data_IF_639744767659
#
_entry.id   IF_639744767659
#
_cell.length_a   1.000
_cell.length_b   1.000
_cell.length_c   1.000
_cell.angle_alpha   90.00
_cell.angle_beta   90.00
_cell.angle_gamma   90.00
#
_symmetry.space_group_name_H-M   'P 1'
#
loop_
_entity.id
_entity.type
_entity.pdbx_description
1 polymer ?
#
# COMPACT_ATOMS: atom_id res chain seq x y z
N UNK A 1 -39.51 -35.79 10.43
CA UNK A 1 -39.21 -35.65 11.21
C UNK A 1 -37.85 -36.63 11.38
N UNK A 2 -36.91 -36.10 11.93
CA UNK A 2 -35.21 -36.56 12.26
C UNK A 2 -34.26 -36.62 10.35
N UNK A 3 -33.44 -35.91 10.06
CA UNK A 3 -32.55 -36.19 9.20
C UNK A 3 -31.44 -35.58 10.07
N UNK A 4 -30.86 -35.90 10.54
CA UNK A 4 -29.43 -35.43 11.24
C UNK A 4 -28.11 -35.27 9.77
N UNK A 5 -27.52 -34.28 9.74
CA UNK A 5 -26.05 -34.08 9.32
C UNK A 5 -25.73 -33.17 8.85
N UNK A 6 -25.13 -32.14 9.26
CA UNK A 6 -24.34 -30.90 9.06
C UNK A 6 -23.61 -30.61 10.06
N UNK A 7 -22.60 -31.39 10.28
CA UNK A 7 -21.25 -30.62 10.51
C UNK A 7 -20.73 -29.94 9.54
N UNK A 8 -21.12 -28.70 9.14
CA UNK A 8 -20.49 -27.35 8.72
C UNK A 8 -19.43 -26.99 9.42
N UNK A 9 -18.26 -27.59 9.79
CA UNK A 9 -16.78 -26.99 10.21
C UNK A 9 -17.02 -25.95 8.73
N UNK A 10 -16.62 -25.05 9.50
CA UNK A 10 -16.57 -23.65 8.40
C UNK A 10 -15.12 -23.71 8.14
N UNK A 11 -14.60 -24.31 7.40
CA UNK A 11 -13.22 -24.11 6.68
C UNK A 11 -13.10 -22.61 6.22
N UNK A 12 -12.49 -22.15 7.51
CA UNK A 12 -12.27 -20.86 6.65
C UNK A 12 -10.84 -20.66 5.78
N UNK A 13 -11.17 -20.38 4.73
CA UNK A 13 -9.94 -20.68 4.07
C UNK A 13 -8.86 -19.40 4.32
N UNK A 14 -7.75 -19.83 4.48
CA UNK A 14 -7.03 -19.21 5.04
C UNK A 14 -6.44 -18.78 3.89
N UNK A 15 -5.99 -17.63 3.56
CA UNK A 15 -5.48 -17.30 2.11
C UNK A 15 -4.04 -17.48 2.36
N UNK A 16 -3.31 -17.74 1.90
CA UNK A 16 -1.60 -17.64 2.71
C UNK A 16 -0.77 -16.86 1.60
N UNK A 17 -1.10 -15.36 0.93
CA UNK A 17 -0.15 -14.92 0.22
C UNK A 17 -0.09 -13.46 0.74
N UNK A 18 -1.06 -13.35 2.01
CA UNK A 18 -1.30 -11.45 2.63
C UNK A 18 0.01 -10.57 3.69
N UNK A 19 1.21 -11.85 4.11
CA UNK A 19 2.06 -11.47 5.05
C UNK A 19 3.69 -11.01 4.32
N UNK A 20 3.67 -9.54 5.08
CA UNK A 20 4.80 -8.98 4.31
C UNK A 20 6.35 -9.39 5.65
N UNK A 21 7.41 -10.16 5.49
CA UNK A 21 8.39 -10.46 6.49
C UNK A 21 9.43 -9.37 6.52
N UNK A 22 9.31 -8.63 7.04
CA UNK A 22 10.46 -7.51 7.63
C UNK A 22 11.64 -8.04 8.47
N UNK A 23 12.67 -9.13 7.91
CA UNK A 23 14.00 -9.15 8.48
C UNK A 23 14.72 -8.15 9.21
N UNK A 24 15.05 -8.08 10.36
CA UNK A 24 15.38 -6.58 11.07
C UNK A 24 16.84 -6.87 11.37
N UNK A 25 17.93 -6.37 10.60
CA UNK A 25 19.04 -6.71 11.20
C UNK A 25 19.75 -7.25 12.39
N UNK A 26 18.49 -6.18 13.49
CA UNK A 26 19.63 -5.80 14.89
C UNK A 26 18.84 -6.82 16.09
N UNK A 27 17.93 -7.80 15.81
CA UNK A 27 16.96 -8.66 16.49
C UNK A 27 16.59 -9.70 15.80
N UNK A 28 16.88 -10.73 15.90
CA UNK A 28 16.30 -11.87 15.08
C UNK A 28 14.69 -11.99 14.71
N UNK A 29 14.14 -11.10 15.06
CA UNK A 29 12.94 -11.10 15.43
C UNK A 29 12.09 -11.22 13.78
N UNK A 30 11.54 -11.89 13.30
CA UNK A 30 10.54 -11.95 12.69
C UNK A 30 9.34 -11.32 12.15
N UNK A 31 9.47 -9.74 12.46
CA UNK A 31 7.70 -9.37 13.03
C UNK A 31 6.57 -9.56 11.33
N UNK A 32 6.22 -10.11 11.53
CA UNK A 32 4.76 -10.49 10.68
C UNK A 32 3.93 -9.11 11.08
N UNK A 33 4.60 -7.89 10.19
CA UNK A 33 3.12 -6.80 9.64
C UNK A 33 2.33 -7.37 8.84
N UNK A 34 0.70 -7.41 9.55
CA UNK A 34 -0.26 -7.33 8.52
C UNK A 34 -0.17 -6.83 7.53
N UNK A 35 0.18 -6.95 6.17
CA UNK A 35 0.00 -6.38 5.13
C UNK A 35 -1.39 -5.05 5.19
N UNK A 36 -0.68 -3.80 5.05
CA UNK A 36 -1.89 -2.75 5.09
C UNK A 36 -2.73 -3.00 3.79
N UNK A 37 -3.36 -3.71 3.88
CA UNK A 37 -4.27 -4.41 2.48
C UNK A 37 -4.95 -3.07 2.26
N UNK A 38 -5.03 -2.55 1.22
CA UNK A 38 -5.45 -1.45 0.34
C UNK A 38 -7.10 -1.88 0.76
N UNK A 39 -7.26 -0.79 1.85
CA UNK A 39 -8.96 -1.43 1.95
C UNK A 39 -9.88 -0.94 1.36
N UNK A 40 -10.06 -2.37 0.89
CA UNK A 40 -11.33 -2.83 0.14
C UNK A 40 -12.63 -2.09 -0.52
N UNK A 41 -13.04 -1.23 0.63
CA UNK A 41 -13.88 -0.27 0.75
C UNK A 41 -13.58 1.07 1.39
N UNK A 42 -12.88 1.44 0.26
CA UNK A 42 -12.76 2.94 0.11
C UNK A 42 -13.37 4.02 -0.58
N UNK A 43 -14.32 4.59 0.01
CA UNK A 43 -15.25 5.44 -1.01
C UNK A 43 -15.22 6.83 -0.19
N UNK A 44 -14.34 7.36 -0.28
CA UNK A 44 -14.17 9.03 0.48
C UNK A 44 -15.42 9.89 -0.54
N UNK A 45 -15.90 11.10 0.17
CA UNK A 45 -16.23 12.32 -0.35
C UNK A 45 -15.17 13.23 -0.96
N UNK A 46 -14.98 13.34 -2.21
CA UNK A 46 -14.71 14.20 -2.98
C UNK A 46 -15.00 15.40 -3.51
N UNK A 47 -14.24 16.58 -3.18
CA UNK A 47 -14.87 17.87 -3.43
C UNK A 47 -15.01 17.82 -5.02
N UNK A 48 -15.44 19.30 -5.46
CA UNK A 48 -15.52 19.40 -6.74
C UNK A 48 -14.30 19.31 -7.42
N UNK A 49 -13.16 20.18 -7.34
CA UNK A 49 -11.21 20.40 -7.13
C UNK A 49 -10.95 18.86 -7.52
N UNK A 50 -11.16 18.11 -6.17
CA UNK A 50 -10.48 16.93 -5.96
C UNK A 50 -10.75 15.34 -7.41
N UNK A 51 -12.49 15.89 -7.53
CA UNK A 51 -13.14 14.96 -8.20
C UNK A 51 -11.87 15.28 -9.84
N UNK A 52 -12.22 16.49 -10.24
CA UNK A 52 -11.68 17.02 -11.38
C UNK A 52 -9.97 16.52 -11.97
N UNK A 53 -9.29 16.82 -10.37
CA UNK A 53 -7.74 16.50 -10.67
C UNK A 53 -7.87 14.59 -10.76
N UNK A 54 -9.03 14.26 -9.84
CA UNK A 54 -8.96 11.90 -10.31
C UNK A 54 -9.54 11.86 -11.36
N UNK A 55 -10.67 12.37 -12.14
CA UNK A 55 -11.07 12.31 -13.84
C UNK A 55 -9.93 12.88 -14.85
N UNK A 56 -8.51 13.81 -14.78
CA UNK A 56 -7.51 14.14 -15.71
C UNK A 56 -6.59 12.95 -15.70
N UNK A 57 -6.21 12.37 -13.94
CA UNK A 57 -5.49 11.02 -13.99
C UNK A 57 -6.17 9.80 -14.06
N UNK A 58 -7.56 9.76 -14.57
CA UNK A 58 -8.32 8.80 -15.42
C UNK A 58 -8.47 8.76 -16.95
N UNK A 59 -7.92 9.69 -17.52
CA UNK A 59 -7.93 10.29 -18.69
C UNK A 59 -6.14 9.85 -19.12
N UNK A 60 -5.19 9.34 -18.24
CA UNK A 60 -3.66 9.69 -18.16
C UNK A 60 -2.89 10.69 -18.49
N UNK A 61 -3.69 11.71 -18.00
CA UNK A 61 -2.56 12.78 -17.91
C UNK A 61 -1.55 12.83 -17.01
N UNK A 62 -0.59 13.07 -17.16
CA UNK A 62 0.52 13.60 -15.59
C UNK A 62 -0.38 14.48 -15.34
N UNK A 63 -0.56 14.80 -13.66
CA UNK A 63 -0.69 15.65 -12.83
C UNK A 63 -0.25 15.75 -11.46
N UNK A 64 0.32 16.96 -10.87
CA UNK A 64 1.16 17.27 -9.83
C UNK A 64 -0.10 18.32 -9.41
N UNK A 65 -0.23 18.10 -8.12
CA UNK A 65 -1.33 18.42 -7.12
C UNK A 65 -0.99 18.65 -5.58
N UNK A 66 -1.22 19.62 -4.84
CA UNK A 66 -0.62 20.55 -3.97
C UNK A 66 -1.50 21.14 -3.00
N UNK A 67 -1.00 21.27 -1.60
CA UNK A 67 -2.20 22.16 -0.90
C UNK A 67 -1.82 21.81 0.53
N UNK A 68 -2.06 22.79 1.16
CA UNK A 68 -2.16 23.02 2.77
C UNK A 68 -2.40 21.24 3.62
N UNK A 69 -1.56 21.49 4.82
CA UNK A 69 -1.65 20.59 5.62
C UNK A 69 -3.70 20.57 5.85
N UNK A 70 -3.97 19.53 6.13
CA UNK A 70 -5.45 19.01 6.39
C UNK A 70 -6.36 19.43 5.15
N UNK A 71 -6.05 19.69 4.15
CA UNK A 71 -6.83 19.17 2.68
C UNK A 71 -7.06 18.01 2.32
N UNK A 72 -6.84 17.04 2.58
CA UNK A 72 -7.29 15.54 2.29
C UNK A 72 -6.23 15.08 0.91
N UNK A 73 -5.19 15.64 0.67
CA UNK A 73 -4.18 15.25 -0.57
C UNK A 73 -3.90 13.59 -0.40
N UNK A 74 -3.75 12.78 0.93
CA UNK A 74 -3.43 11.47 1.14
C UNK A 74 -4.96 10.91 0.39
N UNK A 75 -6.04 11.24 1.01
CA UNK A 75 -7.54 10.56 0.61
C UNK A 75 -7.76 10.68 -0.59
N UNK A 76 -7.18 12.10 -1.85
CA UNK A 76 -7.33 12.31 -3.06
C UNK A 76 -6.32 10.99 -3.37
N UNK A 77 -5.27 10.90 -3.03
CA UNK A 77 -4.09 10.00 -3.65
C UNK A 77 -4.47 8.38 -3.40
N UNK A 78 -4.97 8.10 -2.19
CA UNK A 78 -5.68 6.89 -2.14
C UNK A 78 -6.51 7.08 -2.93
N UNK A 79 -7.40 7.95 -3.32
CA UNK A 79 -8.97 7.29 -4.04
C UNK A 79 -8.34 6.98 -5.96
N UNK A 80 -7.29 7.83 -6.26
CA UNK A 80 -6.85 7.63 -7.52
C UNK A 80 -5.92 6.07 -7.77
N UNK A 81 -5.20 5.42 -6.33
CA UNK A 81 -4.60 4.32 -6.04
C UNK A 81 -6.05 3.41 -6.59
N UNK A 82 -6.75 3.65 -5.53
CA UNK A 82 -8.27 2.62 -5.21
C UNK A 82 -8.86 2.58 -6.91
N UNK A 83 -8.62 3.60 -7.50
CA UNK A 83 -9.74 3.91 -9.19
C UNK A 83 -8.72 3.33 -10.30
N UNK A 84 -7.58 3.34 -10.12
CA UNK A 84 -6.40 2.64 -10.91
C UNK A 84 -6.37 1.24 -10.81
N UNK A 85 -7.19 0.74 -9.46
CA UNK A 85 -7.13 -0.83 -9.21
C UNK A 85 -5.85 -1.29 -8.11
N UNK A 86 -5.53 -0.47 -7.33
CA UNK A 86 -4.16 -0.39 -6.93
C UNK A 86 -2.61 -0.95 -7.03
N UNK A 87 -2.06 -0.63 -6.25
CA UNK A 87 -0.78 -1.24 -6.48
C UNK A 87 -0.84 -2.94 -7.41
N UNK A 88 -0.18 -2.50 -8.72
CA UNK A 88 0.27 -3.93 -9.32
C UNK A 88 1.10 -3.31 -10.58
N UNK A 89 1.64 -4.83 -11.21
CA UNK A 89 2.85 -4.01 -12.24
C UNK A 89 2.56 -3.14 -13.05
N UNK A 90 1.08 -2.82 -13.12
CA UNK A 90 0.93 -1.35 -14.12
C UNK A 90 0.62 -0.05 -13.14
N UNK A 91 0.72 -0.16 -11.82
CA UNK A 91 0.64 0.92 -11.11
C UNK A 91 1.53 1.35 -9.97
N UNK A 92 2.78 1.75 -10.16
CA UNK A 92 4.01 2.01 -9.03
C UNK A 92 3.07 2.98 -7.87
N UNK A 93 3.31 2.77 -6.71
CA UNK A 93 2.54 3.24 -5.97
C UNK A 93 4.23 3.78 -4.27
N UNK A 94 4.15 4.97 -5.16
CA UNK A 94 5.58 5.53 -4.24
C UNK A 94 5.84 6.57 -3.86
N UNK A 95 6.48 6.66 -2.32
CA UNK A 95 6.75 8.11 -1.60
C UNK A 95 8.39 8.20 -1.62
N UNK A 96 8.54 9.33 -0.77
CA UNK A 96 9.51 9.66 -0.42
C UNK A 96 10.41 9.01 0.98
N UNK A 97 9.44 8.82 1.67
CA UNK A 97 9.75 8.37 3.29
C UNK A 97 9.12 7.21 3.42
N UNK A 98 9.62 5.98 4.40
CA UNK A 98 9.23 4.79 4.60
C UNK A 98 7.72 4.72 5.04
N UNK A 99 7.70 5.83 6.33
CA UNK A 99 6.59 5.80 7.12
C UNK A 99 5.27 6.48 5.89
N UNK A 100 5.26 7.38 5.10
CA UNK A 100 4.75 7.98 4.33
C UNK A 100 3.88 7.10 3.17
N UNK A 101 4.70 5.92 2.53
CA UNK A 101 4.90 5.18 1.51
C UNK A 101 3.89 4.01 2.98
N UNK A 102 3.91 3.36 3.26
CA UNK A 102 3.20 2.57 3.92
C UNK A 102 1.36 3.25 4.56
N UNK A 103 1.30 4.54 4.90
CA UNK A 103 0.22 5.21 5.05
C UNK A 103 -0.32 5.02 3.28
N UNK A 104 0.55 5.13 1.91
CA UNK A 104 -0.36 4.99 0.78
C UNK A 104 -0.67 3.81 0.61
N UNK A 105 0.12 2.66 1.33
CA UNK A 105 -0.21 0.93 0.61
C UNK A 105 1.13 1.32 -0.64
N UNK A 106 2.21 1.94 -0.42
CA UNK A 106 3.20 1.99 -1.63
C UNK A 106 4.58 1.69 -0.93
N UNK A 107 5.61 1.61 -1.35
CA UNK A 107 7.20 1.76 -1.25
C UNK A 107 7.97 3.27 -1.52
N UNK A 108 9.27 3.00 -0.82
CA UNK A 108 9.88 4.23 -1.32
C UNK A 108 10.53 3.98 -2.88
N UNK A 109 10.61 5.46 -3.02
CA UNK A 109 11.08 5.23 -4.61
C UNK A 109 12.59 4.80 -4.71
N UNK A 110 13.56 4.78 -3.03
CA UNK A 110 15.01 4.12 -3.93
C UNK A 110 14.17 2.82 -3.87
N UNK A 111 13.59 2.02 -2.96
CA UNK A 111 12.94 0.53 -3.07
C UNK A 111 12.33 0.46 -4.23
N UNK A 112 11.92 0.81 -4.86
CA UNK A 112 11.01 0.62 -5.95
C UNK A 112 11.94 1.10 -7.16
N UNK A 113 12.94 1.55 -7.19
CA UNK A 113 14.60 1.80 -8.40
C UNK A 113 15.30 0.92 -8.12
N UNK A 114 15.25 0.07 -7.01
CA UNK A 114 16.72 -1.08 -6.68
C UNK A 114 17.75 -0.02 -5.83
N UNK A 115 17.63 1.27 -5.74
CA UNK A 115 18.55 2.11 -5.28
C UNK A 115 18.40 1.37 -3.68
N UNK A 116 18.52 0.79 -3.29
CA UNK A 116 18.98 0.64 -2.07
C UNK A 116 20.61 0.38 -2.11
N UNK A 117 20.79 1.42 -1.08
CA UNK A 117 21.98 1.99 -0.52
C UNK A 117 23.01 0.78 0.25
N UNK A 118 23.38 0.29 -0.57
CA UNK A 118 24.01 -0.84 0.28
C UNK A 118 25.29 -0.09 1.09
N UNK A 119 25.03 0.20 2.10
CA UNK A 119 25.31 0.12 3.50
C UNK A 119 26.48 -0.69 3.25
N UNK A 120 27.62 0.31 3.36
CA UNK A 120 29.11 0.06 3.31
C UNK A 120 29.16 -0.54 4.45
N UNK A 121 29.41 -1.80 4.60
CA UNK A 121 29.93 -2.46 6.24
C UNK A 121 31.22 -1.81 6.03
N UNK A 122 31.73 -0.67 7.10
CA UNK A 122 32.70 -0.14 7.61
C UNK A 122 33.18 -1.57 8.37
N UNK A 123 32.82 -2.26 8.45
CA UNK A 123 33.86 -3.54 9.28
C UNK A 123 35.09 -4.26 7.47
N UNK A 124 34.76 -3.73 6.41
CA UNK A 124 35.63 -4.12 5.41
C UNK A 124 36.94 -3.74 4.91
N UNK A 125 37.43 -2.60 6.10
CA UNK A 125 38.37 -1.50 5.95
C UNK A 125 39.58 -1.83 7.12
N UNK A 126 39.63 -3.27 7.79
CA UNK A 126 40.11 -3.23 9.16
C UNK A 126 40.78 -4.86 8.58
#
# INVERSE_FOLDING_TARGET
MTGLTRNALAIQRHQPQDDVFIETKRSNRVISIRNPRFPQRFHPELSEEQRHILERVLRGESVFFTGSAGTGKSVLLRSIITALGGPSDKVAVTSSTGISAVHIGGQTLHSFAGAKDKQLDIQSLT
#
